data_IF_406537086890
#
_entry.id   IF_406537086890
#
_cell.length_a   1.000
_cell.length_b   1.000
_cell.length_c   1.000
_cell.angle_alpha   90.00
_cell.angle_beta   90.00
_cell.angle_gamma   90.00
#
_symmetry.space_group_name_H-M   'P 1'
#
loop_
_entity.id
_entity.type
_entity.pdbx_description
1 polymer ?
#
# COMPACT_ATOMS: atom_id res chain seq x y z
N UNK A 1 -9.19 -26.03 28.75
CA UNK A 1 -9.82 -24.66 27.92
C UNK A 1 -9.23 -24.84 26.79
N UNK A 2 -9.95 -24.84 25.75
CA UNK A 2 -9.25 -24.52 24.50
C UNK A 2 -8.60 -22.64 24.35
N UNK A 3 -7.99 -22.83 24.28
CA UNK A 3 -7.47 -21.07 24.07
C UNK A 3 -8.13 -20.78 22.67
N UNK A 4 -8.80 -19.85 22.09
CA UNK A 4 -9.27 -19.21 21.30
C UNK A 4 -8.23 -18.95 20.46
N UNK A 5 -7.46 -19.55 19.62
CA UNK A 5 -6.55 -19.12 19.05
C UNK A 5 -7.35 -18.00 17.79
N UNK A 6 -7.16 -16.97 17.72
CA UNK A 6 -7.74 -15.94 17.09
C UNK A 6 -6.82 -16.36 16.01
N UNK A 7 -7.81 -16.18 14.50
CA UNK A 7 -7.43 -16.36 13.34
C UNK A 7 -6.95 -14.91 12.72
N UNK A 8 -5.93 -14.98 13.18
CA UNK A 8 -5.23 -13.43 11.85
C UNK A 8 -5.23 -13.44 10.57
N UNK A 9 -5.05 -14.84 10.00
CA UNK A 9 -4.83 -15.17 8.44
C UNK A 9 -6.13 -15.14 8.21
N UNK A 10 -7.15 -15.65 8.70
CA UNK A 10 -8.65 -15.28 8.13
C UNK A 10 -8.77 -13.82 8.43
N UNK A 11 -9.05 -13.71 9.39
CA UNK A 11 -9.35 -11.43 9.10
C UNK A 11 -8.64 -11.18 8.17
N UNK A 12 -7.38 -11.03 8.51
CA UNK A 12 -6.50 -10.66 7.03
C UNK A 12 -7.26 -10.77 5.87
N UNK A 13 -7.24 -11.97 5.64
CA UNK A 13 -8.18 -12.47 4.18
C UNK A 13 -9.53 -11.59 3.86
N UNK A 14 -9.96 -11.59 4.82
CA UNK A 14 -11.24 -11.07 5.18
C UNK A 14 -11.35 -9.76 4.71
N UNK A 15 -10.25 -9.11 5.57
CA UNK A 15 -10.45 -7.85 5.52
C UNK A 15 -9.85 -7.27 4.00
N UNK A 16 -9.10 -7.94 3.49
CA UNK A 16 -8.82 -7.53 1.77
C UNK A 16 -10.17 -7.99 0.63
N UNK A 17 -10.74 -8.54 1.17
CA UNK A 17 -12.16 -8.84 0.16
C UNK A 17 -13.11 -8.05 0.62
N UNK A 18 -13.23 -7.13 1.77
CA UNK A 18 -13.71 -6.27 1.99
C UNK A 18 -13.92 -4.84 1.79
N UNK A 19 -11.88 -4.97 1.74
CA UNK A 19 -11.36 -3.79 1.15
C UNK A 19 -11.80 -3.76 -0.65
N UNK A 20 -11.67 -4.68 -1.27
CA UNK A 20 -11.89 -4.60 -2.79
C UNK A 20 -13.51 -4.06 -2.70
N UNK A 21 -14.39 -4.73 -1.94
CA UNK A 21 -15.81 -4.25 -2.71
C UNK A 21 -15.85 -3.14 -2.36
N UNK A 22 -14.97 -2.12 -0.82
CA UNK A 22 -15.17 -0.90 -0.56
C UNK A 22 -14.77 -0.10 -1.83
N UNK A 23 -13.48 -0.32 -2.24
CA UNK A 23 -13.10 0.74 -3.35
C UNK A 23 -13.34 0.45 -4.30
N UNK A 24 -14.60 -0.53 -5.09
CA UNK A 24 -15.37 -0.46 -6.19
C UNK A 24 -16.70 0.59 -5.75
N UNK A 25 -17.15 0.57 -4.53
CA UNK A 25 -17.96 1.42 -4.06
C UNK A 25 -17.11 3.01 -4.40
N UNK A 26 -16.20 3.19 -3.82
CA UNK A 26 -15.86 4.42 -3.59
C UNK A 26 -15.62 5.16 -4.58
N UNK A 27 -15.10 4.72 -6.26
CA UNK A 27 -15.14 4.83 -7.43
C UNK A 27 -15.88 4.95 -7.82
N UNK A 28 -17.29 4.49 -7.95
CA UNK A 28 -18.30 4.94 -8.30
C UNK A 28 -19.09 6.35 -7.48
N UNK A 29 -19.97 5.68 -6.04
CA UNK A 29 -20.21 6.53 -5.64
C UNK A 29 -20.34 8.40 -5.31
N UNK A 30 -18.87 8.75 -5.63
CA UNK A 30 -17.74 10.14 -5.46
C UNK A 30 -18.75 10.75 -6.63
N UNK A 31 -18.23 10.28 -7.75
CA UNK A 31 -18.77 11.28 -9.28
C UNK A 31 -20.36 11.03 -9.54
N UNK A 32 -20.81 9.82 -9.05
CA UNK A 32 -22.14 9.42 -9.06
C UNK A 32 -23.34 10.77 -7.93
N UNK A 33 -22.60 10.62 -7.03
CA UNK A 33 -22.73 12.11 -5.82
C UNK A 33 -23.00 13.18 -6.24
N UNK A 34 -21.79 14.10 -7.09
CA UNK A 34 -21.66 15.05 -7.83
C UNK A 34 -22.48 15.30 -9.18
N UNK A 35 -22.74 13.98 -9.55
CA UNK A 35 -23.61 14.16 -11.01
C UNK A 35 -25.17 14.64 -10.37
N UNK A 36 -25.62 13.51 -9.37
CA UNK A 36 -26.86 13.85 -8.80
C UNK A 36 -27.01 15.00 -7.75
N UNK A 37 -25.70 15.76 -7.39
CA UNK A 37 -25.98 16.80 -6.98
C UNK A 37 -26.37 16.99 -5.61
N UNK A 38 -25.40 15.51 -4.80
CA UNK A 38 -25.83 14.42 -3.40
C UNK A 38 -24.09 14.64 -2.53
N UNK A 39 -24.63 15.89 -1.72
CA UNK A 39 -23.13 15.93 -1.01
C UNK A 39 -22.75 14.75 0.02
N UNK A 40 -24.11 13.99 0.29
CA UNK A 40 -24.14 13.18 0.92
C UNK A 40 -23.47 11.75 0.53
N UNK A 41 -23.50 11.41 -0.53
CA UNK A 41 -22.75 10.29 -1.68
C UNK A 41 -21.08 10.51 -1.55
N UNK A 42 -21.08 11.68 -2.01
CA UNK A 42 -19.51 12.71 -1.98
C UNK A 42 -18.71 12.23 -0.42
N UNK A 43 -19.45 12.57 0.48
CA UNK A 43 -19.26 12.65 1.89
C UNK A 43 -18.86 10.59 1.84
N UNK A 44 -19.54 9.67 1.87
CA UNK A 44 -19.78 8.30 1.98
C UNK A 44 -18.59 7.26 0.97
N UNK A 45 -18.04 8.54 -0.23
CA UNK A 45 -16.99 7.97 -0.82
C UNK A 45 -15.77 8.54 0.13
N UNK A 46 -15.76 9.38 0.58
CA UNK A 46 -14.81 9.50 1.73
C UNK A 46 -14.24 8.48 2.99
N UNK A 47 -16.12 8.16 3.39
CA UNK A 47 -15.57 7.40 4.44
C UNK A 47 -15.43 5.97 3.81
N UNK A 48 -15.58 5.68 2.84
CA UNK A 48 -15.37 4.64 2.22
C UNK A 48 -13.99 4.51 2.30
N UNK A 49 -12.85 5.70 1.46
CA UNK A 49 -11.35 5.70 1.03
C UNK A 49 -10.84 5.21 3.02
N UNK A 50 -11.74 6.30 3.82
CA UNK A 50 -11.20 6.13 5.48
C UNK A 50 -11.17 4.46 5.69
N UNK A 51 -12.39 3.69 4.99
CA UNK A 51 -12.57 2.11 5.48
C UNK A 51 -11.62 1.18 5.20
N UNK A 52 -11.31 1.75 3.23
CA UNK A 52 -10.37 0.91 3.08
C UNK A 52 -8.82 0.98 3.63
N UNK A 53 -8.42 1.86 3.84
CA UNK A 53 -7.04 2.23 4.57
C UNK A 53 -7.25 1.55 5.79
N UNK A 54 -8.03 2.12 6.72
CA UNK A 54 -8.28 1.14 7.90
C UNK A 54 -8.52 -0.56 7.82
N UNK A 55 -8.62 -1.00 6.75
CA UNK A 55 -8.95 -2.53 6.71
C UNK A 55 -7.35 -3.17 5.75
N UNK A 56 -6.89 -2.00 4.96
CA UNK A 56 -5.43 -2.40 4.85
C UNK A 56 -4.40 -2.76 5.72
N UNK A 57 -4.37 -1.62 6.66
CA UNK A 57 -3.24 -1.69 7.94
C UNK A 57 -3.99 -2.99 8.77
N UNK A 58 -5.37 -2.87 9.08
CA UNK A 58 -5.35 -4.43 9.56
C UNK A 58 -5.12 -5.84 9.05
N UNK A 59 -5.11 -6.01 8.02
CA UNK A 59 -4.35 -6.76 6.89
C UNK A 59 -2.89 -6.76 7.00
N UNK A 60 -2.32 -5.71 6.85
CA UNK A 60 -0.84 -5.21 7.15
C UNK A 60 -0.45 -6.10 8.45
N UNK A 61 -1.25 -5.58 9.32
CA UNK A 61 -0.97 -5.79 11.18
C UNK A 61 -1.00 -7.58 11.47
N UNK A 62 -2.25 -8.07 10.66
CA UNK A 62 -2.21 -9.58 10.50
C UNK A 62 -1.25 -10.25 10.01
N UNK A 63 -0.34 -9.60 8.99
CA UNK A 63 0.61 -10.33 8.36
C UNK A 63 1.41 -9.76 8.89
N UNK A 64 1.89 -8.93 9.56
CA UNK A 64 2.79 -8.51 10.62
C UNK A 64 3.13 -9.73 11.86
N UNK A 65 1.73 -9.84 12.35
CA UNK A 65 1.48 -11.06 13.76
C UNK A 65 1.99 -11.97 13.26
N UNK A 66 1.74 -12.49 11.75
CA UNK A 66 1.89 -14.01 11.09
C UNK A 66 3.50 -14.14 11.41
N UNK A 67 4.27 -12.78 11.03
CA UNK A 67 5.89 -13.04 10.76
C UNK A 67 6.18 -13.31 12.01
N UNK A 68 5.93 -12.06 13.24
CA UNK A 68 5.82 -12.32 14.37
C UNK A 68 6.22 -13.15 15.21
N UNK A 69 5.15 -14.37 14.92
CA UNK A 69 4.56 -15.65 15.51
C UNK A 69 5.53 -16.59 15.09
N UNK A 70 6.29 -16.55 13.72
CA UNK A 70 6.69 -17.44 12.70
C UNK A 70 5.43 -18.35 12.15
N UNK A 71 4.02 -18.26 12.09
CA UNK A 71 2.67 -18.31 11.62
C UNK A 71 3.40 -19.39 10.03
N UNK A 72 4.09 -20.46 10.04
CA UNK A 72 5.02 -21.10 8.55
C UNK A 72 3.74 -21.80 8.46
N UNK A 73 2.44 -21.91 8.65
CA UNK A 73 0.93 -22.27 8.06
C UNK A 73 0.83 -21.33 6.64
N UNK A 74 1.08 -19.70 6.88
CA UNK A 74 0.91 -19.06 5.63
C UNK A 74 2.62 -19.04 4.84
N UNK A 75 1.84 -19.23 3.64
CA UNK A 75 2.42 -19.97 2.47
C UNK A 75 3.44 -18.63 2.43
N UNK A 76 3.48 -16.92 2.52
CA UNK A 76 4.44 -16.27 2.58
C UNK A 76 5.16 -16.02 3.49
N UNK A 77 4.65 -16.17 4.96
CA UNK A 77 5.69 -16.33 6.06
C UNK A 77 6.75 -17.26 5.28
N UNK A 78 6.29 -18.71 5.33
CA UNK A 78 6.89 -19.80 5.19
C UNK A 78 8.40 -19.47 4.11
N UNK A 79 7.94 -18.97 2.92
CA UNK A 79 8.80 -18.64 2.05
C UNK A 79 10.01 -17.04 2.64
N UNK A 80 9.42 -16.04 3.45
CA UNK A 80 10.66 -15.30 3.79
C UNK A 80 11.01 -15.04 5.45
N UNK A 81 10.39 -15.94 5.76
CA UNK A 81 10.81 -15.78 7.49
C UNK A 81 11.19 -17.34 7.54
N UNK A 82 12.60 -17.26 9.00
CA UNK A 82 12.96 -18.39 9.33
C UNK A 82 13.21 -18.68 10.96
N UNK A 83 13.69 -19.67 11.73
CA UNK A 83 13.63 -19.43 13.08
C UNK A 83 14.72 -18.45 13.27
N UNK A 84 16.19 -18.91 12.15
CA UNK A 84 17.10 -18.26 13.12
C UNK A 84 17.47 -16.91 12.49
N UNK A 85 15.82 -15.91 12.09
CA UNK A 85 16.16 -14.92 11.40
C UNK A 85 16.28 -13.52 12.43
N UNK A 86 16.89 -12.62 12.60
CA UNK A 86 16.77 -11.59 13.42
C UNK A 86 15.92 -10.61 13.15
N UNK A 87 15.09 -9.90 14.08
CA UNK A 87 14.39 -9.21 14.12
C UNK A 87 14.36 -8.08 12.74
N UNK A 88 16.03 -7.74 12.60
CA UNK A 88 15.80 -6.12 11.98
C UNK A 88 15.11 -7.17 10.29
N UNK A 89 15.57 -8.26 10.00
CA UNK A 89 15.15 -8.72 8.97
C UNK A 89 13.72 -9.76 8.60
N UNK A 90 12.88 -9.10 10.10
CA UNK A 90 11.55 -9.83 10.10
C UNK A 90 11.17 -8.54 9.09
N UNK A 91 11.30 -7.51 9.67
CA UNK A 91 10.67 -6.24 9.16
C UNK A 91 11.10 -5.93 7.46
N UNK A 92 11.91 -6.40 7.29
CA UNK A 92 12.06 -6.48 5.77
C UNK A 92 11.31 -7.51 4.96
N UNK A 93 11.04 -9.15 5.55
CA UNK A 93 10.48 -10.08 5.35
C UNK A 93 9.36 -9.39 4.90
N UNK A 94 8.30 -8.18 5.23
CA UNK A 94 7.52 -7.34 4.91
C UNK A 94 7.37 -7.54 3.85
N UNK A 95 8.11 -6.51 2.75
CA UNK A 95 8.43 -6.21 1.67
C UNK A 95 9.00 -7.33 1.03
N UNK A 96 9.62 -8.54 1.44
CA UNK A 96 10.67 -8.70 0.42
C UNK A 96 10.60 -9.82 -0.67
N UNK A 97 9.10 -10.36 -0.59
CA UNK A 97 8.62 -10.90 -1.51
C UNK A 97 7.13 -10.35 -2.15
N UNK A 98 6.91 -10.28 -3.29
CA UNK A 98 5.87 -10.21 -4.06
C UNK A 98 4.58 -9.51 -3.05
N UNK A 99 3.52 -10.79 -2.67
CA UNK A 99 2.31 -10.31 -1.93
C UNK A 99 2.58 -9.59 -0.85
N UNK A 100 3.77 -8.91 0.26
CA UNK A 100 3.80 -8.36 0.98
C UNK A 100 4.24 -7.02 0.83
N UNK A 101 5.22 -6.88 -0.47
CA UNK A 101 5.33 -5.23 -1.13
C UNK A 101 4.07 -5.06 -1.89
N UNK A 102 2.92 -6.11 -2.28
CA UNK A 102 2.06 -5.49 -3.24
C UNK A 102 0.81 -4.91 -2.19
N UNK A 103 0.74 -5.34 -0.41
CA UNK A 103 0.11 -5.14 0.65
C UNK A 103 0.78 -3.42 0.72
N UNK A 104 2.51 -3.48 1.10
CA UNK A 104 3.17 -2.20 1.56
C UNK A 104 2.64 -1.05 0.47
N UNK A 105 2.31 -1.71 -1.21
CA UNK A 105 2.26 -0.35 -1.96
C UNK A 105 0.75 -0.04 -1.36
N UNK A 106 -0.42 -0.80 -1.20
CA UNK A 106 -1.60 -0.53 -1.06
C UNK A 106 -2.25 0.27 -0.07
N UNK A 107 -1.11 -0.28 1.41
CA UNK A 107 -1.41 0.35 2.16
C UNK A 107 -0.46 2.02 2.02
N UNK A 108 0.29 1.90 1.44
CA UNK A 108 1.03 3.34 1.50
C UNK A 108 0.27 4.03 1.17
N UNK A 109 -0.44 3.40 -0.14
CA UNK A 109 -1.46 4.67 -0.90
C UNK A 109 -2.21 5.36 -0.18
N UNK A 110 -3.34 4.20 0.41
CA UNK A 110 -4.65 4.25 1.54
C UNK A 110 -3.80 5.31 2.67
N UNK A 111 -3.18 5.37 3.02
CA UNK A 111 -2.60 6.68 3.91
C UNK A 111 -2.34 7.78 3.64
N UNK A 112 -1.62 7.78 2.15
CA UNK A 112 -1.44 9.13 1.50
C UNK A 112 -2.72 8.98 1.10
N UNK A 113 -3.38 9.14 0.39
CA UNK A 113 -4.84 9.31 0.14
C UNK A 113 -5.87 9.91 1.06
N UNK A 114 -5.70 8.71 2.53
CA UNK A 114 -6.19 9.79 3.61
C UNK A 114 -5.84 11.10 4.10
N UNK A 115 -4.97 11.25 4.47
CA UNK A 115 -4.10 12.23 4.16
C UNK A 115 -4.36 13.29 3.50
N UNK A 116 -4.30 13.06 1.83
CA UNK A 116 -4.36 13.75 0.74
C UNK A 116 -5.89 14.39 1.08
N UNK A 117 -6.58 13.52 1.16
CA UNK A 117 -8.41 13.85 0.63
C UNK A 117 -8.76 14.68 2.59
N UNK A 118 -8.41 14.21 3.22
CA UNK A 118 -8.34 15.14 4.33
C UNK A 118 -7.77 16.51 4.38
N UNK A 119 -6.30 16.69 4.09
CA UNK A 119 -6.23 17.92 4.00
C UNK A 119 -6.16 19.09 3.18
N UNK A 120 -7.30 18.40 1.85
CA UNK A 120 -7.86 19.52 0.59
C UNK A 120 -9.01 19.15 0.68
N UNK A 121 -9.81 18.63 1.63
CA UNK A 121 -11.09 18.22 1.41
C UNK A 121 -12.00 19.50 1.24
N UNK A 122 -12.06 20.89 2.06
CA UNK A 122 -12.72 21.94 2.01
C UNK A 122 -11.79 22.80 1.01
N UNK A 123 -10.43 22.84 1.23
CA UNK A 123 -9.92 23.87 -0.16
C UNK A 123 -10.62 23.65 -1.65
N UNK A 124 -10.69 22.13 -1.90
CA UNK A 124 -10.59 21.41 -3.45
C UNK A 124 -11.86 20.91 -3.02
N UNK A 125 -13.26 21.14 -2.36
CA UNK A 125 -14.29 20.07 -2.52
C UNK A 125 -14.91 19.33 -3.84
N UNK A 126 -15.04 20.68 -5.03
CA UNK A 126 -15.58 19.89 -5.91
C UNK A 126 -14.51 18.58 -6.85
N UNK A 127 -13.28 19.31 -6.40
CA UNK A 127 -12.53 17.40 -6.92
C UNK A 127 -12.64 16.82 -6.71
N UNK A 128 -12.63 16.36 -5.10
CA UNK A 128 -13.13 15.51 -4.23
C UNK A 128 -13.10 14.29 -4.35
N UNK A 129 -14.82 14.33 -5.08
CA UNK A 129 -15.17 13.18 -5.81
C UNK A 129 -14.33 12.34 -6.92
N UNK A 130 -13.75 12.76 -7.69
CA UNK A 130 -12.40 12.59 -8.52
C UNK A 130 -10.99 12.17 -8.22
N UNK A 131 -10.69 12.78 -7.36
CA UNK A 131 -9.63 12.49 -6.75
C UNK A 131 -9.90 11.18 -6.06
N UNK A 132 -10.76 11.00 -5.18
CA UNK A 132 -11.02 9.73 -4.16
C UNK A 132 -11.20 8.80 -5.87
N UNK A 133 -12.36 8.91 -6.73
CA UNK A 133 -12.20 7.67 -7.63
C UNK A 133 -10.69 7.42 -8.21
N UNK A 134 -10.13 8.08 -8.26
CA UNK A 134 -8.72 7.72 -9.54
C UNK A 134 -7.73 7.42 -8.21
N UNK A 135 -7.62 7.59 -7.17
CA UNK A 135 -7.06 7.18 -6.12
C UNK A 135 -7.33 5.84 -6.15
N UNK A 136 -9.09 5.65 -5.67
CA UNK A 136 -9.59 4.07 -5.49
C UNK A 136 -9.31 3.35 -6.94
N UNK A 137 -8.88 3.72 -7.98
CA UNK A 137 -9.05 2.54 -9.01
C UNK A 137 -7.47 2.32 -8.99
N UNK A 138 -6.16 3.36 -8.94
CA UNK A 138 -5.06 2.82 -8.21
C UNK A 138 -5.48 1.47 -7.45
N UNK A 139 -5.73 1.99 -6.13
CA UNK A 139 -6.02 0.87 -4.91
C UNK A 139 -6.68 -0.57 -5.61
N UNK A 140 -7.94 -0.25 -6.38
CA UNK A 140 -8.28 -1.40 -6.81
C UNK A 140 -7.55 -2.59 -7.56
N UNK A 141 -6.98 -2.03 -8.40
CA UNK A 141 -5.81 -2.75 -9.59
C UNK A 141 -4.87 -3.25 -8.15
N UNK A 142 -4.18 -3.03 -7.17
CA UNK A 142 -3.33 -3.24 -6.19
C UNK A 142 -4.39 -4.36 -5.43
N UNK A 143 -5.68 -3.80 -5.13
CA UNK A 143 -6.31 -5.16 -4.28
C UNK A 143 -6.73 -6.42 -5.43
N UNK A 144 -6.96 -6.14 -6.23
CA UNK A 144 -7.38 -7.16 -7.83
C UNK A 144 -6.06 -8.36 -7.21
N UNK A 145 -4.68 -7.86 -7.51
CA UNK A 145 -3.60 -8.22 -7.59
C UNK A 145 -3.77 -9.10 -6.12
N UNK A 146 -3.65 -8.49 -4.98
CA UNK A 146 -2.98 -8.98 -3.52
C UNK A 146 -5.29 -10.17 -3.16
N UNK A 147 -6.05 -10.41 -4.16
CA UNK A 147 -7.19 -10.98 -3.82
C UNK A 147 -7.23 -12.28 -4.75
N UNK A 148 -6.80 -12.33 -6.26
CA UNK A 148 -6.40 -13.20 -6.90
C UNK A 148 -5.64 -13.58 -7.61
N UNK A 149 -4.20 -12.83 -7.41
CA UNK A 149 -3.19 -13.02 -8.03
C UNK A 149 -1.73 -13.53 -6.88
N UNK A 150 -1.82 -13.02 -5.55
CA UNK A 150 -0.71 -12.53 -4.99
C UNK A 150 -0.89 -12.53 -3.87
N UNK A 151 -2.10 -13.36 -3.32
CA UNK A 151 -2.33 -13.24 -1.45
C UNK A 151 -0.98 -13.62 -0.51
N UNK A 152 -0.87 -12.49 -0.02
CA UNK A 152 -0.15 -12.46 1.28
C UNK A 152 -1.06 -13.44 2.08
N UNK A 153 -1.92 -14.41 2.88
CA UNK A 153 -2.73 -14.92 3.32
C UNK A 153 -3.17 -16.69 2.98
N UNK A 154 -2.65 -17.00 2.03
CA UNK A 154 -2.15 -18.01 1.30
C UNK A 154 -1.73 -19.18 2.34
N UNK A 155 -3.08 -19.94 2.48
CA UNK A 155 -2.35 -21.41 3.40
C UNK A 155 -1.62 -22.43 3.03
N UNK A 156 -0.69 -22.84 3.57
CA UNK A 156 -0.19 -24.09 2.98
C UNK A 156 -1.33 -25.43 3.40
N UNK A 157 -1.18 -26.64 3.03
CA UNK A 157 -1.70 -27.97 3.60
C UNK A 157 -1.42 -28.39 4.81
N UNK A 158 -0.23 -27.93 5.09
CA UNK A 158 0.57 -28.81 6.41
C UNK A 158 1.32 -27.38 7.07
N UNK A 159 2.24 -27.52 7.91
CA UNK A 159 2.49 -26.70 8.75
C UNK A 159 3.86 -26.42 9.08
N UNK A 160 4.94 -26.62 8.21
CA UNK A 160 6.36 -26.82 8.20
C UNK A 160 7.04 -26.09 9.96
N UNK A 161 7.71 -26.78 9.95
CA UNK A 161 8.46 -26.46 11.82
C UNK A 161 9.69 -25.59 11.53
N UNK A 162 10.11 -24.90 10.51
CA UNK A 162 10.88 -23.93 9.75
C UNK A 162 10.99 -23.74 8.26
N UNK A 163 11.36 -22.24 8.35
CA UNK A 163 10.46 -21.49 7.04
C UNK A 163 12.12 -21.77 5.63
N UNK A 164 11.73 -21.17 4.77
CA UNK A 164 13.01 -21.42 3.78
C UNK A 164 13.97 -19.54 4.12
N UNK A 165 13.39 -18.24 4.52
CA UNK A 165 13.68 -17.51 4.77
C UNK A 165 13.96 -16.16 3.99
N UNK A 166 14.35 -15.08 4.33
CA UNK A 166 15.04 -14.06 3.00
C UNK A 166 15.75 -14.65 1.80
N UNK A 167 15.44 -13.88 0.81
CA UNK A 167 16.58 -14.11 -0.11
C UNK A 167 17.82 -13.77 0.58
N UNK A 168 18.92 -14.00 0.26
CA UNK A 168 20.18 -13.36 0.82
C UNK A 168 20.59 -12.12 0.32
N UNK A 169 20.33 -11.95 -0.51
CA UNK A 169 20.71 -10.27 -1.23
C UNK A 169 19.52 -9.65 -0.38
N UNK A 170 18.10 -9.57 0.21
CA UNK A 170 17.84 -9.01 0.96
C UNK A 170 18.04 -8.75 2.22
N UNK A 171 19.15 -9.17 3.01
CA UNK A 171 19.95 -9.96 4.45
C UNK A 171 20.77 -8.18 4.21
N UNK A 172 21.01 -6.93 3.91
CA UNK A 172 21.55 -5.90 3.84
C UNK A 172 20.60 -4.88 4.51
N UNK A 173 21.27 -4.26 5.64
CA UNK A 173 20.49 -2.83 5.66
C UNK A 173 20.36 -2.18 5.23
N UNK A 174 20.41 -1.48 4.28
CA UNK A 174 19.78 -1.17 3.06
C UNK A 174 18.99 -1.45 2.50
N UNK A 175 18.34 -3.03 2.00
CA UNK A 175 16.81 -3.63 2.20
C UNK A 175 16.08 -2.83 2.96
N UNK A 176 16.30 -2.50 4.22
CA UNK A 176 15.81 -1.86 5.22
C UNK A 176 15.11 -0.75 4.95
N UNK A 177 15.91 0.00 4.23
CA UNK A 177 15.32 1.53 4.34
C UNK A 177 14.87 1.92 2.73
N UNK A 178 15.77 1.49 1.53
CA UNK A 178 15.94 2.23 0.17
C UNK A 178 14.33 1.35 -0.30
N UNK A 179 13.74 0.03 0.10
CA UNK A 179 12.44 -0.35 -0.31
C UNK A 179 11.38 0.80 0.59
N UNK A 180 10.95 0.56 1.42
CA UNK A 180 10.18 1.55 1.64
C UNK A 180 10.26 3.15 1.28
N UNK A 181 11.06 3.29 1.10
CA UNK A 181 11.55 4.91 0.44
C UNK A 181 11.20 5.21 -1.10
N UNK A 182 11.28 4.09 -1.45
CA UNK A 182 11.40 3.54 -3.51
C UNK A 182 10.03 3.70 -3.30
N UNK A 183 9.40 2.69 -2.67
CA UNK A 183 7.47 1.69 -2.89
C UNK A 183 6.68 3.50 -2.31
N UNK A 184 7.28 3.69 -1.35
CA UNK A 184 6.36 4.89 -0.79
C UNK A 184 6.17 5.76 -1.48
N UNK A 185 7.81 6.51 -2.20
CA UNK A 185 7.57 7.41 -3.05
C UNK A 185 7.03 7.64 -4.14
N UNK A 186 6.81 5.75 -4.95
CA UNK A 186 6.07 5.88 -6.00
C UNK A 186 4.82 6.23 -5.51
N UNK A 187 3.84 5.69 -4.49
CA UNK A 187 2.98 6.09 -4.23
C UNK A 187 2.70 6.99 -3.76
N UNK A 188 3.55 7.99 -3.26
CA UNK A 188 3.02 9.71 -3.30
C UNK A 188 2.74 10.57 -4.47
N UNK A 189 3.26 9.92 -5.44
CA UNK A 189 3.54 10.14 -7.14
C UNK A 189 1.77 9.78 -7.35
N UNK A 190 1.05 9.30 -6.83
CA UNK A 190 -0.53 9.10 -6.72
C UNK A 190 -1.36 10.22 -6.67
N UNK A 191 -0.72 10.72 -5.57
CA UNK A 191 -1.52 12.29 -5.35
C UNK A 191 -1.53 13.41 -6.18
N UNK A 192 -0.38 13.85 -6.88
CA UNK A 192 -0.52 14.69 -7.66
C UNK A 192 -0.88 14.80 -8.96
N UNK A 193 -1.20 12.68 -9.70
CA UNK A 193 -1.66 12.26 -10.48
C UNK A 193 -3.17 12.01 -10.28
N UNK A 194 -3.88 11.99 -9.46
CA UNK A 194 -5.33 11.80 -8.91
C UNK A 194 -5.88 13.38 -8.70
N UNK A 195 -4.83 14.73 -8.70
CA UNK A 195 -5.35 15.87 -9.11
C UNK A 195 -5.61 16.39 -10.08
N UNK A 196 -4.44 15.86 -10.94
CA UNK A 196 -4.54 15.95 -12.49
C UNK A 196 -5.55 15.17 -13.03
N UNK A 197 -5.88 13.94 -13.15
CA UNK A 197 -7.18 13.22 -13.44
C UNK A 197 -8.16 14.49 -13.12
N UNK A 198 -8.96 14.54 -11.66
CA UNK A 198 -9.86 14.95 -11.42
C UNK A 198 -10.11 16.75 -11.83
N UNK A 199 -8.95 17.09 -12.29
CA UNK A 199 -9.13 18.37 -13.13
C UNK A 199 -9.24 18.44 -14.60
N UNK A 200 -8.74 17.52 -15.07
CA UNK A 200 -9.42 17.07 -16.61
C UNK A 200 -10.65 16.08 -16.77
N UNK A 201 -11.14 15.73 -15.69
CA UNK A 201 -12.36 15.18 -15.49
C UNK A 201 -13.65 16.22 -15.28
N UNK A 202 -12.86 17.26 -14.65
CA UNK A 202 -14.37 18.21 -14.56
C UNK A 202 -13.93 19.37 -15.58
N UNK A 203 -13.20 19.61 -15.85
CA UNK A 203 -12.63 20.70 -16.99
C UNK A 203 -12.29 22.24 -15.76
N UNK A 204 -12.00 21.84 -14.46
CA UNK A 204 -11.54 23.01 -13.76
C UNK A 204 -10.05 23.04 -14.01
N UNK A 205 -9.63 23.19 -14.89
CA UNK A 205 -8.23 23.62 -15.52
C UNK A 205 -7.76 24.82 -14.75
N UNK A 206 -7.76 25.45 -13.70
CA UNK A 206 -7.50 26.46 -12.96
C UNK A 206 -6.64 26.38 -12.25
N UNK A 207 -5.89 27.18 -11.42
CA UNK A 207 -4.18 27.49 -10.72
C UNK A 207 -4.58 27.09 -9.74
N UNK A 208 -5.51 26.62 -8.86
CA UNK A 208 -5.94 26.00 -8.12
C UNK A 208 -5.59 25.20 -6.97
N UNK A 209 -5.73 24.18 -8.21
CA UNK A 209 -5.23 22.49 -8.06
C UNK A 209 -4.02 22.60 -8.47
N UNK A 210 -3.39 23.11 -9.35
CA UNK A 210 -1.88 22.85 -9.16
C UNK A 210 -1.17 23.47 -7.72
N UNK A 211 -2.04 24.93 -7.13
CA UNK A 211 -1.01 25.20 -6.07
C UNK A 211 -1.18 23.71 -4.49
N UNK A 212 -2.75 23.54 -4.90
CA UNK A 212 -2.96 22.07 -3.88
C UNK A 212 -2.00 21.05 -3.93
N UNK A 213 -1.97 20.17 -5.21
CA UNK A 213 -0.73 19.38 -5.59
C UNK A 213 0.94 19.68 -5.22
N UNK A 214 1.61 20.99 -5.39
CA UNK A 214 2.89 21.64 -5.24
C UNK A 214 3.25 20.84 -4.01
N UNK A 215 3.00 20.44 -2.65
CA UNK A 215 3.55 20.25 -1.59
C UNK A 215 3.71 18.65 -1.21
N UNK A 216 2.15 17.95 -2.31
CA UNK A 216 2.62 16.63 -2.80
C UNK A 216 3.29 16.34 -3.94
N UNK A 217 3.80 17.27 -4.37
CA UNK A 217 4.97 16.95 -5.54
C UNK A 217 6.00 16.94 -5.49
N UNK A 218 6.51 17.61 -4.38
CA UNK A 218 8.01 18.56 -3.96
C UNK A 218 8.34 16.88 -2.46
N UNK A 219 7.19 16.68 -1.94
CA UNK A 219 7.27 15.22 -0.42
C UNK A 219 7.47 14.23 -1.34
N UNK A 220 6.73 13.70 -2.62
CA UNK A 220 7.21 12.70 -3.78
C UNK A 220 8.46 12.38 -4.49
N UNK A 221 8.85 13.74 -4.96
CA UNK A 221 9.56 13.83 -5.56
C UNK A 221 10.72 13.79 -4.72
N UNK A 222 10.82 14.16 -3.17
CA UNK A 222 11.94 14.26 -2.25
C UNK A 222 12.08 12.79 -2.10
N UNK A 223 11.08 11.92 -1.38
CA UNK A 223 10.75 10.62 -1.13
C UNK A 223 11.49 9.53 -2.20
N UNK A 224 10.91 9.71 -3.51
CA UNK A 224 11.37 8.89 -4.34
C UNK A 224 13.24 9.54 -4.59
N UNK A 225 13.64 10.58 -4.37
CA UNK A 225 14.68 10.59 -4.94
C UNK A 225 15.52 9.89 -3.47
N UNK A 226 15.27 10.07 -2.28
CA UNK A 226 16.08 9.44 -1.36
C UNK A 226 15.86 7.97 -1.80
N UNK A 227 14.88 7.41 -2.06
CA UNK A 227 14.10 5.86 -2.58
C UNK A 227 15.80 5.71 -3.90
N UNK A 228 15.39 6.12 -4.58
CA UNK A 228 16.88 6.39 -5.51
C UNK A 228 18.19 6.21 -5.11
N UNK A 229 18.65 7.25 -4.11
CA UNK A 229 19.73 7.04 -3.46
C UNK A 229 20.25 6.20 -2.95
N UNK A 230 19.69 5.81 -1.74
CA UNK A 230 19.29 4.51 -1.02
C UNK A 230 19.84 3.02 -1.86
N UNK A 231 18.88 3.36 -3.07
CA UNK A 231 18.52 2.00 -3.53
C UNK A 231 20.01 1.97 -4.70
N UNK A 232 20.60 2.87 -5.03
CA UNK A 232 21.99 3.02 -5.73
C UNK A 232 22.86 2.88 -4.56
N UNK A 233 22.91 3.13 -3.54
CA UNK A 233 24.22 2.79 -2.95
C UNK A 233 24.08 1.44 -2.11
N UNK A 234 22.87 0.66 -1.65
CA UNK A 234 22.71 -0.75 -2.15
C UNK A 234 23.28 -1.90 -2.97
N UNK A 235 23.12 -1.25 -3.90
CA UNK A 235 23.30 -2.02 -5.15
C UNK A 235 24.60 -1.81 -5.62
N UNK A 236 25.20 -0.81 -5.31
CA UNK A 236 26.51 -0.83 -5.17
C UNK A 236 27.45 -1.52 -4.61
N UNK A 237 26.62 -1.62 -2.73
CA UNK A 237 27.36 -2.94 -2.13
C UNK A 237 27.38 -3.80 -1.95
N UNK A 238 26.15 -4.28 -2.80
CA UNK A 238 25.45 -5.62 -2.82
C UNK A 238 25.59 -6.38 -4.12
N UNK A 239 25.25 -5.73 -5.12
CA UNK A 239 25.75 -6.06 -6.46
C UNK A 239 26.90 -5.53 -7.60
N UNK A 240 27.68 -5.12 -6.50
CA UNK A 240 29.64 -4.71 -7.60
C UNK A 240 28.77 -3.38 -8.32
N UNK A 241 30.41 -3.81 -9.17
CA UNK A 241 30.74 -2.75 -10.08
C UNK A 241 29.83 -3.29 -11.64
N UNK A 242 28.63 -2.46 -11.87
CA UNK A 242 27.90 -2.24 -12.62
C UNK A 242 26.46 -2.71 -12.31
N UNK A 243 26.47 -2.56 -10.66
CA UNK A 243 24.62 -3.07 -10.13
C UNK A 243 24.48 -1.90 -9.80
N UNK A 244 24.60 -1.12 -9.96
CA UNK A 244 24.65 0.39 -9.46
C UNK A 244 22.97 0.59 -9.92
N UNK A 245 22.69 0.43 -11.08
CA UNK A 245 20.85 0.29 -12.27
C UNK A 245 20.54 -0.58 -11.71
N UNK A 246 20.53 -1.66 -10.68
CA UNK A 246 19.67 -2.75 -10.20
C UNK A 246 18.93 -3.31 -9.19
N UNK A 247 18.97 -1.52 -8.87
CA UNK A 247 18.21 -1.80 -7.28
C UNK A 247 16.43 -1.41 -8.40
#
# INVERSE_FOLDING_TARGET
MPIITFDFVSLGSAALQLTLALAVYAIVIGPLGDRLKRPDMIVSARNALYAVTGLLLLASLALVYAFLTKDYSVFYVYQNMRNSQSLLYTWTAFWGGNAGSLLFWATSLGILATIAVTANWRSQYRLMPYVISVLMSITLFFLLLLVFVASPFERLSFTPADGLGLNPLLRDPGMAIHPPLLLGGYMSMSIPYAFAMAALLTGQLDASWIRATRRWTLMAWGILSMGLLFGSWWAYRVLGWGGYWGW
#
